data_IF_791674065704
#
_entry.id   IF_791674065704
#
_cell.length_a   1.000
_cell.length_b   1.000
_cell.length_c   1.000
_cell.angle_alpha   90.00
_cell.angle_beta   90.00
_cell.angle_gamma   90.00
#
_symmetry.space_group_name_H-M   'P 1'
#
loop_
_entity.id
_entity.type
_entity.pdbx_description
1 polymer ?
#
# COMPACT_ATOMS: atom_id res chain seq x y z
N UNK A 1 59.09 16.68 -9.45
CA UNK A 1 58.23 16.71 -8.53
C UNK A 1 56.80 16.03 -9.05
N UNK A 2 56.77 16.48 -10.36
CA UNK A 2 55.28 15.98 -11.02
C UNK A 2 54.46 14.19 -11.24
N UNK A 3 55.16 13.08 -11.18
CA UNK A 3 55.39 12.34 -10.73
C UNK A 3 54.72 11.38 -9.27
N UNK A 4 55.48 12.24 -8.54
CA UNK A 4 54.66 12.34 -7.52
C UNK A 4 53.62 12.50 -6.45
N UNK A 5 53.09 13.82 -7.22
CA UNK A 5 51.24 14.32 -7.22
C UNK A 5 50.54 13.53 -7.74
N UNK A 6 50.49 13.03 -8.93
CA UNK A 6 49.81 11.64 -9.43
C UNK A 6 49.55 10.75 -8.37
N UNK A 7 50.33 10.31 -7.93
CA UNK A 7 50.00 9.14 -6.94
C UNK A 7 49.67 9.32 -5.93
N UNK A 8 49.94 10.49 -5.17
CA UNK A 8 49.00 11.26 -3.76
C UNK A 8 47.38 11.27 -4.15
N UNK A 9 47.86 11.98 -6.01
CA UNK A 9 45.95 12.04 -5.93
C UNK A 9 44.82 10.47 -6.18
N UNK A 10 45.73 9.59 -6.95
CA UNK A 10 45.45 8.63 -6.83
C UNK A 10 45.13 7.82 -5.94
N UNK A 11 45.82 8.27 -4.74
CA UNK A 11 45.71 7.52 -3.94
C UNK A 11 44.37 7.87 -2.98
N UNK A 12 44.03 9.34 -2.79
CA UNK A 12 43.05 9.96 -2.34
C UNK A 12 41.73 10.38 -3.39
N UNK A 13 41.54 9.61 -4.32
CA UNK A 13 40.60 9.44 -5.16
C UNK A 13 39.82 7.86 -4.52
N UNK A 14 40.80 7.08 -4.71
CA UNK A 14 40.80 5.51 -4.27
C UNK A 14 40.14 5.75 -2.95
N UNK A 15 40.35 6.20 -1.92
CA UNK A 15 39.63 6.59 -0.48
C UNK A 15 38.26 7.20 -0.55
N UNK A 16 38.28 7.98 -1.51
CA UNK A 16 36.59 8.83 -1.38
C UNK A 16 36.00 7.65 -2.22
N UNK A 17 36.08 6.66 -2.90
CA UNK A 17 34.83 5.90 -3.50
C UNK A 17 34.35 4.90 -3.03
N UNK A 18 35.05 4.22 -1.61
CA UNK A 18 34.74 3.22 -0.91
C UNK A 18 33.65 3.62 0.16
N UNK A 19 33.59 5.06 0.20
CA UNK A 19 32.56 5.53 1.59
C UNK A 19 30.96 5.69 1.09
N UNK A 20 31.11 5.36 -0.29
CA UNK A 20 29.73 6.36 -0.77
C UNK A 20 28.56 4.93 -1.03
N UNK A 21 28.53 3.61 -1.09
CA UNK A 21 27.72 2.22 -0.74
C UNK A 21 26.99 1.70 0.43
N UNK A 22 27.28 3.21 1.80
CA UNK A 22 26.37 2.73 2.85
C UNK A 22 25.20 3.13 3.21
N UNK A 23 24.51 3.05 1.56
CA UNK A 23 23.16 3.15 2.20
C UNK A 23 22.09 2.23 2.44
N UNK A 24 21.81 1.84 3.33
CA UNK A 24 20.94 0.97 3.66
C UNK A 24 19.40 0.99 2.31
N UNK A 25 19.46 0.01 1.55
CA UNK A 25 18.08 0.54 0.61
C UNK A 25 17.02 0.31 1.97
N UNK A 26 16.26 1.09 1.38
CA UNK A 26 14.77 2.10 1.82
C UNK A 26 13.91 0.77 1.33
N UNK A 27 13.98 -0.08 2.32
CA UNK A 27 12.90 -1.57 1.94
C UNK A 27 11.84 -0.94 3.09
N UNK A 28 11.03 0.36 2.03
CA UNK A 28 10.18 0.56 2.66
C UNK A 28 8.61 -0.16 2.32
N UNK A 29 8.92 -1.30 2.16
CA UNK A 29 7.67 -2.36 2.22
C UNK A 29 7.85 -3.19 3.11
N UNK A 30 7.08 -3.19 4.76
CA UNK A 30 7.52 -3.79 5.26
C UNK A 30 7.41 -5.23 5.32
N UNK A 31 8.47 -5.94 5.62
CA UNK A 31 9.20 -6.94 5.19
C UNK A 31 7.90 -8.24 5.12
N UNK A 32 7.79 -8.53 4.24
CA UNK A 32 6.34 -9.08 3.82
C UNK A 32 6.36 -10.31 4.81
N UNK A 33 7.51 -11.21 4.96
CA UNK A 33 7.68 -12.52 5.41
C UNK A 33 7.29 -12.02 7.06
N UNK A 34 7.80 -11.30 7.84
CA UNK A 34 7.16 -10.70 8.93
C UNK A 34 5.51 -10.71 9.10
N UNK A 35 5.27 -10.02 7.97
CA UNK A 35 3.67 -9.52 8.22
C UNK A 35 3.35 -10.95 8.12
N UNK A 36 3.67 -12.22 7.14
CA UNK A 36 2.74 -13.60 7.07
C UNK A 36 3.12 -14.18 8.40
N UNK A 37 4.07 -14.16 8.86
CA UNK A 37 4.49 -14.81 10.16
C UNK A 37 3.65 -13.96 11.37
N UNK A 38 3.28 -13.60 11.54
CA UNK A 38 2.62 -12.87 12.68
C UNK A 38 1.15 -12.93 12.51
N UNK A 39 0.47 -13.55 14.00
CA UNK A 39 -0.69 -13.79 14.44
C UNK A 39 -2.00 -12.80 14.52
N UNK A 40 -0.94 -11.55 14.42
CA UNK A 40 -1.82 -10.19 15.32
C UNK A 40 -2.48 -10.07 13.94
N UNK A 41 -3.85 -9.48 14.30
CA UNK A 41 -4.74 -8.75 13.82
C UNK A 41 -4.40 -7.57 12.75
N UNK A 42 -4.70 -7.55 11.41
CA UNK A 42 -4.66 -6.25 10.76
C UNK A 42 -5.58 -5.54 10.66
N UNK A 43 -5.01 -4.51 10.92
CA UNK A 43 -6.32 -3.08 10.66
C UNK A 43 -6.51 -2.52 9.61
N UNK A 44 -7.87 -2.89 9.00
CA UNK A 44 -8.30 -2.39 7.82
C UNK A 44 -9.62 -1.27 7.63
N UNK A 45 -8.87 -0.39 7.07
CA UNK A 45 -10.51 1.11 7.10
C UNK A 45 -10.85 0.76 5.97
N UNK A 46 -12.24 0.79 5.36
CA UNK A 46 -12.95 1.20 4.10
C UNK A 46 -13.76 1.60 4.41
N UNK A 47 -14.47 2.88 3.39
CA UNK A 47 -14.54 3.68 2.97
C UNK A 47 -15.64 3.04 1.67
N UNK A 48 -16.75 3.22 1.92
CA UNK A 48 -17.76 3.38 0.98
C UNK A 48 -18.95 4.00 1.14
N UNK A 49 -20.16 4.06 0.22
CA UNK A 49 -21.53 4.50 0.16
C UNK A 49 -22.31 3.48 0.55
N UNK A 50 -22.46 3.12 2.14
CA UNK A 50 -23.13 2.14 2.74
C UNK A 50 -24.60 2.75 2.86
N UNK A 51 -25.15 3.65 2.75
CA UNK A 51 -26.17 4.31 2.73
C UNK A 51 -26.88 3.44 1.08
N UNK A 52 -25.58 3.43 0.08
CA UNK A 52 -26.31 2.67 -1.20
C UNK A 52 -26.06 1.46 -0.99
N UNK A 53 -25.66 0.95 -0.60
CA UNK A 53 -25.59 -0.82 -0.48
C UNK A 53 -26.63 -1.36 0.56
N UNK A 54 -27.15 -0.08 2.04
CA UNK A 54 -28.63 -0.69 2.73
C UNK A 54 -29.49 -0.63 2.05
N UNK A 55 -29.72 0.33 0.97
CA UNK A 55 -31.02 0.91 0.31
C UNK A 55 -31.32 0.03 -1.29
N UNK A 56 -30.06 -0.36 -1.54
CA UNK A 56 -30.33 -1.10 -2.63
C UNK A 56 -29.36 -2.10 -2.63
N UNK A 57 -30.34 -3.12 -1.61
CA UNK A 57 -30.55 -4.68 -1.87
C UNK A 57 -29.66 -5.57 -2.79
N UNK A 58 -29.73 -4.91 -3.73
CA UNK A 58 -29.87 -5.58 -5.18
C UNK A 58 -28.69 -6.43 -5.23
N UNK A 59 -29.09 -7.72 -5.99
CA UNK A 59 -27.81 -8.92 -6.50
C UNK A 59 -26.80 -8.77 -7.31
N UNK A 60 -25.58 -8.84 -6.58
CA UNK A 60 -24.35 -8.78 -7.77
C UNK A 60 -24.16 -7.11 -7.90
N UNK A 61 -24.89 -5.95 -7.28
CA UNK A 61 -24.47 -4.77 -7.46
C UNK A 61 -23.14 -4.33 -6.87
N UNK A 62 -22.04 -4.46 -7.53
CA UNK A 62 -20.76 -3.53 -7.06
C UNK A 62 -20.65 -2.12 -7.02
N UNK A 63 -20.34 -1.37 -5.87
CA UNK A 63 -19.67 -0.46 -5.74
C UNK A 63 -18.07 -0.14 -5.64
N UNK A 64 -17.53 1.01 -5.91
CA UNK A 64 -16.54 1.44 -5.67
C UNK A 64 -16.19 1.67 -4.16
N UNK A 65 -15.27 1.46 -3.29
CA UNK A 65 -14.84 1.55 -2.36
C UNK A 65 -13.42 1.89 -1.99
N UNK A 66 -13.04 2.36 -1.15
CA UNK A 66 -11.34 2.42 -0.59
C UNK A 66 -11.01 1.85 0.27
N UNK A 67 -10.13 1.75 0.38
CA UNK A 67 -9.11 0.03 1.32
C UNK A 67 -8.23 0.39 2.07
N UNK A 68 -7.75 0.93 3.02
CA UNK A 68 -6.78 1.09 3.71
C UNK A 68 -6.22 0.02 4.77
N UNK A 69 -5.22 -0.71 4.16
CA UNK A 69 -4.51 -2.30 5.01
C UNK A 69 -3.15 -1.49 5.71
N UNK A 70 -3.55 -1.04 7.18
CA UNK A 70 -2.56 -0.71 8.11
C UNK A 70 -1.50 -1.94 8.50
N UNK A 71 0.07 -2.21 7.68
CA UNK A 71 0.71 -3.44 7.76
C UNK A 71 1.47 -2.46 9.38
N UNK A 72 1.90 -1.46 9.72
CA UNK A 72 2.68 -1.35 11.29
C UNK A 72 1.90 0.32 11.38
N UNK A 73 2.51 0.85 12.35
CA UNK A 73 2.38 2.22 12.52
C UNK A 73 2.77 3.33 11.16
N UNK A 74 3.69 3.01 10.44
CA UNK A 74 4.05 3.58 9.33
C UNK A 74 3.65 3.24 7.58
N UNK A 75 3.69 2.05 7.56
CA UNK A 75 3.30 1.59 6.61
C UNK A 75 1.69 1.23 6.24
N UNK A 76 1.35 1.56 4.91
CA UNK A 76 0.13 1.39 4.82
C UNK A 76 0.21 1.42 2.99
N UNK A 77 -0.87 0.52 3.07
CA UNK A 77 -1.42 0.13 1.10
C UNK A 77 -2.86 0.61 1.50
N UNK A 78 -2.81 1.73 0.38
CA UNK A 78 -4.27 2.25 0.20
C UNK A 78 -4.57 1.83 -1.30
N UNK A 79 -5.89 1.23 -1.54
CA UNK A 79 -5.70 1.23 -2.93
C UNK A 79 -7.74 0.97 -2.99
N UNK A 80 -8.42 1.38 -4.27
CA UNK A 80 -9.45 0.91 -5.11
C UNK A 80 -9.88 -0.36 -4.68
N UNK A 81 -11.26 -0.63 -4.03
CA UNK A 81 -11.46 -1.93 -4.53
C UNK A 81 -13.23 -1.93 -5.11
N UNK A 82 -13.89 -3.12 -5.28
CA UNK A 82 -15.54 -3.09 -5.35
C UNK A 82 -15.72 -4.08 -4.39
N UNK A 83 -17.12 -3.39 -3.61
CA UNK A 83 -17.80 -4.03 -2.76
C UNK A 83 -19.39 -4.60 -2.89
N UNK A 84 -19.68 -5.44 -2.52
CA UNK A 84 -21.39 -5.74 -2.63
C UNK A 84 -21.69 -6.32 -1.46
N UNK A 85 -22.88 -6.23 -1.16
CA UNK A 85 -23.84 -7.09 -0.40
C UNK A 85 -23.96 -8.67 -0.65
N UNK A 86 -23.20 -9.80 -0.18
CA UNK A 86 -23.16 -11.16 0.21
C UNK A 86 -24.55 -11.77 1.07
N UNK A 87 -25.06 -12.56 -0.10
CA UNK A 87 -25.90 -13.39 0.56
C UNK A 87 -27.24 -13.10 0.55
N UNK A 88 -28.21 -14.17 0.37
CA UNK A 88 -29.73 -13.88 -0.30
C UNK A 88 -30.30 -13.18 1.16
N UNK A 89 -30.29 -14.24 1.97
CA UNK A 89 -30.92 -14.12 3.50
C UNK A 89 -30.56 -12.63 3.61
N UNK A 90 -29.65 -12.85 4.41
CA UNK A 90 -28.85 -11.38 4.61
C UNK A 90 -28.94 -9.67 4.56
N UNK A 91 -28.98 -10.23 3.21
CA UNK A 91 -29.66 -9.25 2.00
C UNK A 91 -31.04 -8.32 3.03
N UNK A 92 -32.03 -9.25 3.03
CA UNK A 92 -33.36 -9.33 3.35
C UNK A 92 -33.06 -9.27 4.83
N UNK A 93 -32.78 -9.54 5.80
CA UNK A 93 -33.26 -9.30 7.01
C UNK A 93 -32.27 -8.77 7.60
N UNK A 94 -30.67 -8.66 8.01
CA UNK A 94 -30.28 -7.94 8.10
C UNK A 94 -29.88 -6.49 7.72
N UNK A 95 -29.63 -5.38 8.70
CA UNK A 95 -29.53 -3.78 8.56
C UNK A 95 -28.31 -3.54 7.81
N UNK A 96 -27.05 -4.03 8.26
CA UNK A 96 -25.61 -4.83 7.30
C UNK A 96 -25.69 -5.95 7.15
N UNK A 97 -25.49 -6.34 5.80
CA UNK A 97 -25.34 -7.13 5.63
C UNK A 97 -23.93 -7.94 5.50
N UNK A 98 -23.37 -8.78 5.21
CA UNK A 98 -22.23 -9.21 5.08
C UNK A 98 -21.65 -9.13 3.55
N UNK A 99 -20.27 -8.19 3.80
CA UNK A 99 -19.58 -7.38 2.29
C UNK A 99 -18.83 -8.62 1.76
N UNK A 100 -18.89 -8.57 0.55
CA UNK A 100 -17.67 -8.66 -0.29
C UNK A 100 -16.94 -8.33 -0.77
N UNK A 101 -15.61 -8.54 -1.07
CA UNK A 101 -14.77 -7.17 -1.09
C UNK A 101 -14.43 -7.96 -2.52
N UNK A 102 -13.94 -7.36 -3.89
CA UNK A 102 -13.28 -7.57 -4.97
C UNK A 102 -12.00 -6.67 -5.09
N UNK A 103 -10.59 -7.15 -5.14
CA UNK A 103 -9.61 -6.65 -5.26
C UNK A 103 -9.01 -7.04 -6.84
N UNK A 104 -9.50 -7.48 -7.41
CA UNK A 104 -9.35 -7.70 -9.14
C UNK A 104 -8.92 -6.40 -9.99
N UNK A 105 -9.30 -5.38 -9.47
CA UNK A 105 -9.47 -4.02 -10.24
C UNK A 105 -7.92 -3.11 -9.22
N UNK A 106 -7.20 -3.83 -9.19
CA UNK A 106 -5.77 -3.32 -8.35
C UNK A 106 -5.50 -1.82 -9.39
N UNK A 107 -5.24 -0.85 -8.94
CA UNK A 107 -4.69 -0.06 -9.60
C UNK A 107 -3.88 1.16 -8.06
N UNK A 108 -2.17 0.68 -9.08
CA UNK A 108 -1.53 1.20 -7.87
C UNK A 108 -1.53 2.69 -7.47
N UNK A 109 -1.83 3.16 -6.77
CA UNK A 109 -1.87 4.81 -6.28
C UNK A 109 -0.38 5.18 -6.57
N UNK A 110 0.77 4.73 -7.20
CA UNK A 110 1.66 5.45 -7.52
C UNK A 110 1.55 6.64 -8.62
N UNK A 111 0.14 7.08 -9.01
CA UNK A 111 0.01 8.29 -9.66
C UNK A 111 -0.51 9.35 -8.96
N UNK A 112 -1.14 9.53 -7.90
CA UNK A 112 -1.74 10.48 -6.71
C UNK A 112 -0.49 11.73 -6.47
N UNK A 113 0.56 11.49 -6.46
CA UNK A 113 1.83 12.19 -6.21
C UNK A 113 2.08 13.39 -7.31
N UNK A 114 1.71 13.48 -8.16
CA UNK A 114 1.86 14.06 -9.11
C UNK A 114 0.97 15.66 -9.45
N UNK A 115 -0.48 16.14 -9.06
CA UNK A 115 -1.39 16.85 -9.01
C UNK A 115 -1.37 17.66 -7.62
N UNK A 116 -0.51 18.45 -7.18
CA UNK A 116 -0.70 19.79 -6.46
C UNK A 116 0.00 20.75 -6.20
N UNK A 117 0.92 21.34 -7.49
CA UNK A 117 1.28 22.53 -7.18
C UNK A 117 0.78 23.58 -8.48
N UNK A 118 -0.15 23.92 -8.26
CA UNK A 118 -0.54 25.71 -8.70
C UNK A 118 -0.70 26.39 -7.91
#
# INVERSE_FOLDING_TARGET
MKQLHCLLFSFVLFYAVGFSQSTPAKTSVADCKTFFLSDAPVEMVMMSDFKKLRSKKEKNIYQNAFVTIKFNDRDSLSDTVRVCARGEMRRQVCQVPSLMVDFNRFKPLTQIEGRQRS
#
